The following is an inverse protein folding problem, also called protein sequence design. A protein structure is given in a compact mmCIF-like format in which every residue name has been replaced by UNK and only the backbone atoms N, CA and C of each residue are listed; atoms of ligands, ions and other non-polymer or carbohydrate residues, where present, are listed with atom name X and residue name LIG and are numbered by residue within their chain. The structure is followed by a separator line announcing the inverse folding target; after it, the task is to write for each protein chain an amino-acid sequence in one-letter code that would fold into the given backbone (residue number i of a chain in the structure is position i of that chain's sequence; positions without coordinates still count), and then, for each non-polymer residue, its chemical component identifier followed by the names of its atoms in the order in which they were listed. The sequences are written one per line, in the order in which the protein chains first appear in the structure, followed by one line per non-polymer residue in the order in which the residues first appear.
data_IF_792372198671
#
_entry.id   IF_792372198671
#
_cell.length_a   1.000
_cell.length_b   1.000
_cell.length_c   1.000
_cell.angle_alpha   90.00
_cell.angle_beta   90.00
_cell.angle_gamma   90.00
#
_symmetry.space_group_name_H-M   'P 1'
#
loop_
_entity.id
_entity.type
_entity.pdbx_description
1 polymer ?
#
# COMPACT_ATOMS: atom_id res chain seq x y z
N UNK A 1 -3.87 0.19 -7.85
CA UNK A 1 -3.83 -0.69 -6.67
C UNK A 1 -4.67 -1.37 -6.81
N UNK A 2 -5.02 -2.41 -5.87
CA UNK A 2 -5.84 -3.61 -5.88
C UNK A 2 -5.97 -4.08 -4.63
N UNK A 3 -6.92 -3.94 -3.65
CA UNK A 3 -7.33 -5.16 -2.96
C UNK A 3 -7.56 -5.95 -2.69
N UNK A 4 -6.95 -7.20 -2.63
CA UNK A 4 -7.21 -8.99 -2.86
C UNK A 4 -7.92 -9.62 -1.94
N UNK A 5 -8.44 -9.16 -0.50
CA UNK A 5 -8.63 -9.65 0.67
C UNK A 5 -8.47 -11.37 0.89
N UNK A 6 -6.96 -11.50 0.34
CA UNK A 6 -6.23 -12.90 0.67
C UNK A 6 -5.58 -13.15 -0.78
N UNK A 7 -4.46 -13.37 -1.52
CA UNK A 7 -3.63 -12.97 -2.53
C UNK A 7 -3.77 -14.89 -2.93
N UNK A 8 -3.81 -15.96 -1.89
CA UNK A 8 -3.43 -17.26 -2.42
C UNK A 8 -4.53 -17.76 -3.62
N UNK A 9 -5.66 -17.20 -3.46
CA UNK A 9 -6.29 -18.05 -4.49
C UNK A 9 -6.70 -16.77 -5.68
N UNK A 10 -6.33 -16.08 -5.87
CA UNK A 10 -6.51 -15.26 -7.10
C UNK A 10 -5.67 -14.46 -7.72
N UNK A 11 -3.88 -15.35 -7.33
CA UNK A 11 -2.70 -14.61 -7.73
C UNK A 11 -3.09 -14.56 -9.44
N UNK A 12 -3.01 -15.81 -10.21
CA UNK A 12 -3.17 -16.02 -11.94
C UNK A 12 -4.19 -15.40 -12.21
N UNK A 13 -5.37 -14.61 -11.45
CA UNK A 13 -6.24 -13.82 -11.99
C UNK A 13 -5.59 -12.36 -12.11
N UNK A 14 -4.75 -11.88 -10.97
CA UNK A 14 -4.11 -10.70 -11.14
C UNK A 14 -3.38 -10.77 -12.07
N UNK A 15 -2.26 -11.96 -12.05
CA UNK A 15 -1.23 -11.85 -13.04
C UNK A 15 -2.09 -11.67 -14.80
N UNK A 16 -3.14 -12.35 -15.08
CA UNK A 16 -3.49 -12.37 -15.87
C UNK A 16 -4.49 -10.12 -16.38
N UNK A 17 -4.54 -10.01 -15.58
CA UNK A 17 -5.50 -8.51 -15.44
C UNK A 17 -3.99 -7.64 -15.48
N UNK A 18 -3.39 -7.82 -15.39
CA UNK A 18 -1.88 -6.73 -15.07
C UNK A 18 -1.24 -6.78 -16.51
N UNK A 19 -1.21 -8.67 -17.11
CA UNK A 19 -0.66 -8.50 -18.77
C UNK A 19 -1.26 -7.54 -19.36
N UNK A 20 -2.67 -8.07 -19.10
CA UNK A 20 -3.87 -7.60 -20.24
C UNK A 20 -4.05 -6.21 -19.91
N UNK A 21 -3.91 -5.75 -19.08
CA UNK A 21 -3.61 -4.27 -19.05
C UNK A 21 -2.58 -3.35 -19.13
N UNK A 22 -1.30 -3.95 -19.31
CA UNK A 22 -0.19 -3.69 -19.36
C UNK A 22 0.22 -2.61 -18.05
N UNK A 23 -0.02 -2.97 -17.23
CA UNK A 23 0.00 -2.39 -15.59
C UNK A 23 1.77 -3.03 -15.46
N UNK A 24 2.59 -1.81 -15.11
CA UNK A 24 4.29 -2.22 -14.47
C UNK A 24 4.49 -2.50 -13.29
N UNK A 25 3.45 -1.81 -12.89
CA UNK A 25 3.75 -1.67 -11.21
C UNK A 25 2.29 -1.75 -10.66
N UNK A 26 2.05 -3.28 -9.34
CA UNK A 26 0.78 -2.86 -8.76
C UNK A 26 1.23 -2.99 -7.76
N UNK A 27 0.52 -2.03 -6.56
CA UNK A 27 0.25 -2.14 -5.20
C UNK A 27 -1.24 -2.98 -5.24
N UNK A 28 -0.69 -4.33 -4.64
CA UNK A 28 -1.63 -5.41 -3.58
C UNK A 28 -1.81 -4.75 -2.09
N UNK A 29 -3.28 -4.54 -1.37
CA UNK A 29 -3.46 -4.66 -0.01
C UNK A 29 -4.08 -5.77 0.15
N UNK A 30 -4.28 -5.93 1.68
CA UNK A 30 -4.96 -7.23 2.37
C UNK A 30 -4.58 -8.51 1.48
N UNK A 31 -2.96 -8.68 1.73
CA UNK A 31 -2.79 -10.05 0.69
C UNK A 31 -2.49 -11.22 1.83
N UNK A 32 -2.48 -11.14 2.70
CA UNK A 32 -2.54 -12.12 3.99
C UNK A 32 -1.11 -12.91 3.98
N UNK A 33 -0.28 -12.73 3.05
CA UNK A 33 1.13 -13.25 2.69
C UNK A 33 1.98 -13.14 4.26
N UNK A 34 2.34 -14.31 4.96
CA UNK A 34 2.77 -14.00 5.94
C UNK A 34 4.33 -14.18 6.31
N UNK A 35 4.59 -14.61 4.96
CA UNK A 35 6.17 -15.03 4.23
C UNK A 35 6.08 -15.55 2.79
N UNK A 36 7.49 -15.73 2.44
CA UNK A 36 7.74 -15.91 1.26
C UNK A 36 7.19 -15.30 0.25
N UNK A 37 7.54 -15.57 -0.90
CA UNK A 37 7.56 -15.02 -2.28
C UNK A 37 6.09 -15.73 -2.80
N UNK A 38 4.81 -14.80 -3.66
CA UNK A 38 3.97 -15.33 -4.79
C UNK A 38 4.84 -16.22 -5.33
N UNK A 39 3.78 -16.89 -6.52
CA UNK A 39 4.22 -18.29 -7.36
C UNK A 39 4.17 -17.15 -8.70
N UNK A 40 5.18 -16.50 -9.00
CA UNK A 40 4.98 -15.21 -9.97
C UNK A 40 6.70 -14.74 -10.92
N UNK A 41 6.46 -14.82 -11.91
CA UNK A 41 8.46 -14.12 -12.50
C UNK A 41 8.51 -12.59 -12.10
N UNK A 42 7.05 -11.80 -11.26
CA UNK A 42 7.51 -10.27 -11.40
C UNK A 42 8.12 -10.51 -10.00
N UNK A 43 9.17 -9.21 -10.11
CA UNK A 43 9.75 -9.06 -9.10
C UNK A 43 8.54 -8.30 -7.13
N UNK A 44 9.39 -8.80 -6.67
CA UNK A 44 7.96 -8.87 -5.12
C UNK A 44 8.80 -7.81 -4.34
N UNK A 45 7.90 -6.93 -3.53
CA UNK A 45 8.24 -6.41 -2.09
C UNK A 45 6.86 -6.61 -1.59
N UNK A 46 7.57 -6.72 -0.10
CA UNK A 46 6.28 -7.47 0.61
C UNK A 46 6.72 -6.75 2.21
N UNK A 47 5.81 -6.03 2.62
CA UNK A 47 5.38 -6.13 4.04
C UNK A 47 4.22 -7.26 4.56
N UNK A 48 4.81 -7.88 5.03
CA UNK A 48 4.24 -8.95 5.63
C UNK A 48 2.66 -8.99 6.52
N UNK A 49 1.56 -9.73 6.12
CA UNK A 49 0.84 -9.48 7.06
C UNK A 49 1.02 -10.35 8.37
N UNK A 50 0.13 -9.94 9.98
CA UNK A 50 0.46 -10.35 11.46
C UNK A 50 -0.40 -11.40 11.21
N UNK A 51 -0.25 -12.40 12.35
CA UNK A 51 -1.60 -13.16 12.63
C UNK A 51 -2.38 -12.21 13.95
N UNK A 52 -3.41 -12.16 14.09
CA UNK A 52 -4.24 -11.83 14.82
C UNK A 52 -4.65 -12.36 16.40
N UNK A 53 -3.71 -12.70 17.14
CA UNK A 53 -4.01 -13.42 18.43
C UNK A 53 -4.69 -14.98 17.62
N UNK A 54 -5.64 -15.86 17.96
CA UNK A 54 -5.65 -16.89 17.90
C UNK A 54 -6.71 -17.03 16.37
N UNK A 55 -6.22 -15.91 15.39
CA UNK A 55 -6.83 -15.68 14.25
C UNK A 55 -6.65 -16.78 13.11
N UNK A 56 -6.58 -17.96 12.33
CA UNK A 56 -6.60 -18.40 11.61
C UNK A 56 -6.12 -18.15 9.95
N UNK A 57 -5.94 -16.90 9.86
CA UNK A 57 -6.11 -15.56 8.88
C UNK A 57 -5.41 -15.31 9.28
N UNK A 58 -4.33 -14.47 8.19
CA UNK A 58 -3.12 -13.51 8.46
C UNK A 58 -4.08 -11.98 8.23
N UNK A 59 -3.81 -10.98 8.51
CA UNK A 59 -4.43 -9.85 8.75
C UNK A 59 -3.29 -8.60 8.31
N UNK A 60 -4.04 -7.64 7.08
CA UNK A 60 -3.14 -6.71 6.44
C UNK A 60 -2.53 -7.28 4.98
N UNK A 61 -0.87 -6.78 5.30
CA UNK A 61 0.04 -7.39 4.30
C UNK A 61 -0.06 -6.20 3.00
N UNK A 62 0.57 -6.05 2.56
CA UNK A 62 0.81 -5.45 1.28
C UNK A 62 2.33 -5.94 0.13
N UNK A 63 2.13 -5.73 -0.77
CA UNK A 63 3.22 -6.28 -2.06
C UNK A 63 2.61 -5.29 -2.91
N UNK A 64 4.46 -5.31 -3.44
CA UNK A 64 4.35 -4.18 -4.66
C UNK A 64 5.06 -5.38 -5.95
N UNK A 65 4.26 -5.46 -6.88
CA UNK A 65 4.53 -6.43 -8.23
C UNK A 65 5.19 -5.80 -9.32
N UNK A 66 6.10 -5.46 -9.59
CA UNK A 66 6.98 -5.07 -10.93
C UNK A 66 7.31 -5.92 -11.95
N UNK A 67 6.37 -5.61 -12.88
CA UNK A 67 6.75 -6.21 -13.92
C UNK A 67 8.19 -6.37 -14.42
N UNK A 68 8.53 -7.89 -15.22
CA UNK A 68 9.69 -8.46 -15.72
C UNK A 68 10.37 -7.83 -16.53
N UNK A 69 11.65 -7.13 -16.43
CA UNK A 69 12.60 -6.30 -17.41
C UNK A 69 11.93 -5.05 -17.61
N UNK A 70 11.13 -4.30 -16.21
CA UNK A 70 10.87 -2.93 -16.48
C UNK A 70 12.34 -2.13 -16.30
N UNK A 71 12.50 -1.17 -16.94
CA UNK A 71 13.57 -0.26 -17.59
C UNK A 71 14.04 0.74 -16.44
N UNK A 72 13.39 0.41 -15.36
CA UNK A 72 14.21 1.34 -13.97
C UNK A 72 14.45 0.42 -12.88
N UNK A 73 15.28 0.80 -12.79
CA UNK A 73 15.89 -0.29 -11.10
C UNK A 73 14.85 0.42 -9.48
N UNK A 74 14.12 -0.58 -9.28
CA UNK A 74 13.52 -0.80 -7.96
C UNK A 74 14.15 -0.91 -6.87
N UNK A 75 14.12 -0.80 -5.43
CA UNK A 75 14.39 -1.24 -4.49
C UNK A 75 13.36 -1.01 -3.50
N UNK A 76 13.05 -1.70 -2.50
CA UNK A 76 12.40 -1.35 -1.27
C UNK A 76 13.54 -0.04 -0.56
N UNK A 77 12.03 0.88 0.19
CA UNK A 77 13.04 2.03 0.86
C UNK A 77 13.19 1.73 2.29
N UNK A 78 14.39 2.01 2.83
CA UNK A 78 14.85 1.45 3.86
C UNK A 78 14.66 2.37 4.86
N UNK A 79 13.54 2.95 5.16
CA UNK A 79 12.91 4.21 5.63
C UNK A 79 12.65 3.40 7.29
N UNK A 80 13.09 3.87 8.07
CA UNK A 80 13.00 3.13 9.57
C UNK A 80 11.32 3.25 9.63
N UNK A 81 10.27 4.22 9.44
CA UNK A 81 9.10 4.21 9.41
C UNK A 81 8.49 3.37 8.41
N UNK A 82 9.13 2.32 7.75
CA UNK A 82 8.35 1.35 6.84
C UNK A 82 8.26 -0.11 7.69
N UNK A 83 8.55 0.13 9.01
CA UNK A 83 8.82 -1.19 10.19
C UNK A 83 7.02 -0.81 10.60
N UNK A 84 6.04 0.04 10.17
CA UNK A 84 5.07 0.01 10.55
C UNK A 84 4.00 -0.62 9.40
N UNK A 85 3.45 -2.10 9.61
CA UNK A 85 3.24 -3.22 8.73
C UNK A 85 1.77 -2.38 8.04
N UNK A 86 1.63 -1.42 7.96
CA UNK A 86 0.45 -0.66 7.34
C UNK A 86 0.86 0.38 6.40
N UNK A 87 2.11 0.42 5.78
CA UNK A 87 3.32 1.26 4.61
C UNK A 87 3.79 0.24 4.10
N UNK A 88 4.72 0.32 2.33
CA UNK A 88 5.92 -0.08 1.98
C UNK A 88 5.64 0.53 1.02
N UNK A 89 7.19 1.33 1.11
CA UNK A 89 7.35 1.80 0.36
C UNK A 89 8.59 1.37 -0.80
N UNK A 90 8.18 1.80 -2.47
CA UNK A 90 9.67 1.16 -3.64
C UNK A 90 9.74 3.23 -3.86
N UNK A 91 11.28 2.51 -4.14
CA UNK A 91 11.98 3.73 -4.47
C UNK A 91 12.58 3.55 -6.17
N UNK A 92 12.29 3.90 -7.60
CA UNK A 92 12.44 3.73 -8.93
C UNK A 92 13.35 4.98 -9.37
N UNK A 93 14.83 4.47 -9.90
CA UNK A 93 15.15 5.07 -10.19
C UNK A 93 16.25 5.58 -8.99
N UNK A 94 15.86 6.78 -9.38
CA UNK A 94 16.98 7.41 -8.02
C UNK A 94 15.60 8.91 -7.74
N UNK A 95 14.76 9.26 -8.24
CA UNK A 95 14.18 10.54 -8.91
C UNK A 95 13.06 10.07 -7.90
N UNK A 96 11.93 8.86 -7.68
CA UNK A 96 10.55 8.50 -7.31
C UNK A 96 9.97 7.78 -6.25
N UNK A 97 9.96 8.23 -5.39
CA UNK A 97 9.48 7.18 -4.41
C UNK A 97 7.57 6.73 -4.45
N UNK A 98 7.63 5.64 -4.36
CA UNK A 98 5.92 5.26 -4.08
C UNK A 98 5.73 4.84 -2.92
N UNK A 99 4.50 5.31 -2.19
CA UNK A 99 4.58 4.80 -0.49
C UNK A 99 3.37 4.44 -1.22
N UNK A 100 2.95 3.12 -0.95
CA UNK A 100 2.00 1.79 -0.75
C UNK A 100 1.38 2.48 0.87
N UNK A 101 -0.19 1.95 1.05
CA UNK A 101 -0.45 2.23 2.21
C UNK A 101 -1.76 0.95 2.31
N UNK A 102 -1.89 0.44 3.21
CA UNK A 102 -3.01 -0.12 3.97
C UNK A 102 -3.57 0.21 5.38
N UNK A 103 -4.22 0.97 5.81
CA UNK A 103 -4.70 1.84 6.86
C UNK A 103 -5.70 0.85 7.25
N UNK A 104 -6.03 0.23 8.37
CA UNK A 104 -7.45 -0.56 8.23
C UNK A 104 -8.18 0.22 9.56
N UNK A 105 -9.35 -0.41 9.33
CA UNK A 105 -10.57 0.69 9.79
C UNK A 105 -10.26 0.65 11.40
N UNK A 106 -10.09 -0.47 11.69
CA UNK A 106 -9.42 -0.47 13.00
C UNK A 106 -7.95 0.13 14.27
N UNK A 107 -7.47 0.55 12.64
CA UNK A 107 -6.31 1.14 13.26
C UNK A 107 -6.84 2.37 14.22
N UNK A 108 -5.96 2.75 14.99
CA UNK A 108 -5.78 3.67 16.09
C UNK A 108 -5.73 5.15 15.47
N UNK A 109 -6.27 6.46 15.91
CA UNK A 109 -6.34 7.77 15.33
C UNK A 109 -4.75 7.83 15.26
N UNK A 110 -4.10 7.77 16.59
CA UNK A 110 -3.03 8.20 16.97
C UNK A 110 -1.75 7.28 15.70
N UNK A 111 -2.06 6.29 15.47
CA UNK A 111 -0.84 5.36 14.79
C UNK A 111 -1.57 5.81 12.99
N UNK A 112 -2.95 5.99 12.43
CA UNK A 112 -3.05 6.44 12.01
C UNK A 112 -2.08 8.19 11.49
N UNK A 113 -2.31 8.71 12.17
CA UNK A 113 -1.30 10.07 12.24
C UNK A 113 0.31 10.33 12.34
N UNK A 114 0.88 8.82 12.42
CA UNK A 114 2.10 8.56 12.85
C UNK A 114 2.16 7.89 11.04
N UNK A 115 1.75 6.80 10.92
CA UNK A 115 1.70 6.45 9.07
C UNK A 115 1.77 7.47 8.55
N UNK A 116 1.07 8.22 8.14
CA UNK A 116 0.74 9.91 7.55
C UNK A 116 2.14 10.56 7.42
N UNK A 117 1.93 10.56 8.62
CA UNK A 117 3.41 12.13 9.23
C UNK A 117 4.72 11.23 8.97
N UNK A 118 4.76 10.16 8.54
CA UNK A 118 6.06 9.48 8.22
C UNK A 118 6.28 9.81 6.94
N UNK A 119 5.59 10.51 6.05
CA UNK A 119 6.16 10.63 4.62
C UNK A 119 6.45 12.15 4.11
N UNK A 120 7.68 11.91 4.06
CA UNK A 120 8.32 13.25 3.33
C UNK A 120 8.72 13.77 1.73
N UNK A 121 7.86 14.37 2.34
CA UNK A 121 7.54 15.63 1.42
C UNK A 121 8.61 16.51 0.52
N UNK A 122 9.40 16.29 1.44
CA UNK A 122 10.79 17.60 1.43
C UNK A 122 12.05 17.08 0.57
N UNK A 123 11.89 16.07 0.43
CA UNK A 123 12.81 15.12 -0.60
C UNK A 123 12.91 15.62 -1.46
N UNK A 124 14.10 15.44 -2.70
CA UNK A 124 14.21 16.03 -3.69
C UNK A 124 13.66 15.26 -4.92
N UNK A 125 13.04 13.81 -4.10
CA UNK A 125 12.34 12.91 -5.19
C UNK A 125 10.96 13.28 -5.41
N UNK A 126 10.03 13.20 -6.36
CA UNK A 126 8.68 12.55 -6.22
C UNK A 126 8.61 11.82 -5.72
N UNK A 127 6.85 12.13 -5.24
CA UNK A 127 6.34 11.03 -4.45
C UNK A 127 5.05 10.85 -4.81
N UNK A 128 4.69 9.61 -4.58
CA UNK A 128 3.34 8.46 -5.18
C UNK A 128 2.61 8.53 -4.01
N UNK A 129 1.90 8.67 -3.18
CA UNK A 129 1.01 7.86 -2.40
C UNK A 129 -0.32 7.31 -2.96
N UNK A 130 -0.32 5.85 -3.10
CA UNK A 130 -1.20 5.05 -3.13
C UNK A 130 -1.93 3.96 -2.07
N UNK A 131 -3.05 4.12 -2.06
CA UNK A 131 -3.37 2.49 -0.75
C UNK A 131 -4.70 2.73 -0.53
N UNK A 132 -5.16 1.73 0.44
CA UNK A 132 -6.42 2.18 1.35
C UNK A 132 -6.63 2.46 2.37
N UNK A 133 -6.80 3.79 2.51
CA UNK A 133 -6.77 4.79 3.56
C UNK A 133 -7.86 4.06 4.67
N UNK A 134 -9.17 3.37 4.28
CA UNK A 134 -10.27 3.54 4.94
C UNK A 134 -11.02 4.78 5.87
N UNK A 135 -10.66 5.42 5.04
CA UNK A 135 -11.09 7.02 5.33
C UNK A 135 -11.92 7.70 3.93
N UNK A 136 -12.90 8.24 4.57
CA UNK A 136 -14.59 8.45 4.18
C UNK A 136 -14.42 10.23 3.82
N UNK A 137 -13.85 10.27 2.70
CA UNK A 137 -13.95 11.90 2.52
C UNK A 137 -15.71 12.66 2.51
N UNK A 138 -16.60 12.22 2.20
CA UNK A 138 -17.97 12.55 2.01
C UNK A 138 -18.04 12.80 0.84
N UNK A 139 -18.61 14.65 0.71
CA UNK A 139 -18.58 15.26 -0.32
C UNK A 139 -17.21 15.32 -1.16
N UNK A 140 -15.88 15.57 -0.64
CA UNK A 140 -14.88 15.67 -1.30
C UNK A 140 -14.41 14.77 -2.39
N UNK A 141 -15.18 13.53 -1.82
CA UNK A 141 -15.13 12.10 -2.61
C UNK A 141 -16.18 11.74 -3.56
N UNK A 142 -17.50 12.62 -3.63
CA UNK A 142 -19.00 12.34 -3.56
C UNK A 142 -19.41 11.31 -3.25
N UNK A 143 -18.99 10.86 -1.49
CA UNK A 143 -19.55 10.01 -0.77
C UNK A 143 -20.87 10.59 0.06
N UNK A 144 -21.52 10.31 -0.51
CA UNK A 144 -22.99 10.58 0.56
C UNK A 144 -22.91 9.92 1.92
N UNK A 145 -22.18 8.87 2.46
CA UNK A 145 -22.22 8.59 3.97
C UNK A 145 -21.17 9.87 5.07
N UNK A 146 -21.61 9.28 6.17
CA UNK A 146 -21.09 10.57 6.94
C UNK A 146 -19.43 9.79 7.12
N UNK A 147 -18.59 11.27 7.30
CA UNK A 147 -17.25 10.98 7.33
C UNK A 147 -17.03 10.21 8.90
N UNK A 148 -15.75 10.31 9.05
CA UNK A 148 -15.44 9.26 10.21
C UNK A 148 -14.04 10.29 11.12
N UNK A 149 -13.71 9.54 12.14
CA UNK A 149 -12.58 10.53 12.79
C UNK A 149 -11.30 11.05 11.85
N UNK A 150 -10.85 10.29 10.81
CA UNK A 150 -9.71 10.47 10.13
C UNK A 150 -9.92 10.99 9.19
N UNK A 151 -10.84 11.74 8.40
CA UNK A 151 -11.46 12.57 6.98
C UNK A 151 -10.93 13.85 7.47
N UNK A 152 -10.81 14.53 8.58
CA UNK A 152 -10.09 15.96 8.72
C UNK A 152 -8.66 15.76 8.56
N UNK A 153 -8.04 14.96 9.17
CA UNK A 153 -6.60 14.68 9.40
C UNK A 153 -6.29 14.28 7.95
N UNK A 154 -6.48 13.16 6.86
CA UNK A 154 -6.09 12.94 5.69
C UNK A 154 -6.70 13.89 4.52
N UNK A 155 -7.97 15.15 4.54
CA UNK A 155 -8.10 15.73 3.96
C UNK A 155 -7.28 17.36 4.17
N UNK A 156 -6.74 17.64 5.77
CA UNK A 156 -5.24 18.31 5.44
C UNK A 156 -4.39 17.86 4.97
N UNK A 157 -3.59 16.48 4.93
CA UNK A 157 -2.96 15.56 4.51
C UNK A 157 -2.56 16.02 3.22
N UNK A 158 -3.65 15.80 2.21
CA UNK A 158 -4.06 16.08 0.73
C UNK A 158 -3.85 17.26 0.55
N UNK A 159 -4.25 18.17 1.58
CA UNK A 159 -4.24 19.58 0.58
C UNK A 159 -2.82 20.33 1.15
N UNK A 160 -2.26 19.81 2.01
CA UNK A 160 -1.14 20.84 2.62
C UNK A 160 0.56 20.25 1.63
N UNK A 161 0.39 18.62 0.97
CA UNK A 161 1.09 17.69 0.13
C UNK A 161 1.12 17.80 -1.24
#
# INVERSE_FOLDING_TARGET
MLNVSGISTSLDLVIHYIETHHIDILLLTETFLLKGDLFTQWAQHHQYATISGDASKGNGGLTFLIRPHFPHYVHRSTDPTTTQHNKLSIVIGNSLTVHGFYLPPALSFADYQTVLGSVDFNSSSSVICLGDFNTRLGSFTGDTRSTNPRSNYLLNWLTVH
#
